data_IF_062837610186
#
_entry.id   IF_062837610186
#
_cell.length_a   1.000
_cell.length_b   1.000
_cell.length_c   1.000
_cell.angle_alpha   90.00
_cell.angle_beta   90.00
_cell.angle_gamma   90.00
#
_symmetry.space_group_name_H-M   'P 1'
#
loop_
_entity.id
_entity.type
_entity.pdbx_description
1 polymer ?
#
# COMPACT_ATOMS: atom_id res chain seq x y z
N UNK A 1 30.72 -67.76 38.61
CA UNK A 1 29.61 -67.93 37.64
C UNK A 1 29.24 -67.06 36.94
N UNK A 2 30.29 -66.55 36.44
CA UNK A 2 29.36 -65.55 35.46
C UNK A 2 28.63 -65.74 34.22
N UNK A 3 27.29 -65.14 34.29
CA UNK A 3 26.20 -65.70 32.85
C UNK A 3 26.82 -64.54 32.17
N UNK A 4 27.32 -64.82 30.97
CA UNK A 4 27.38 -63.63 30.06
C UNK A 4 26.12 -63.64 29.39
N UNK A 5 25.70 -62.13 29.55
CA UNK A 5 24.24 -61.60 29.10
C UNK A 5 24.24 -62.09 27.36
N UNK A 6 23.62 -62.80 26.70
CA UNK A 6 24.04 -62.78 25.64
C UNK A 6 23.23 -61.78 24.40
N UNK A 7 24.62 -60.85 24.07
CA UNK A 7 24.49 -59.54 22.92
C UNK A 7 23.27 -59.71 22.34
N UNK A 8 23.44 -60.66 21.55
CA UNK A 8 21.86 -61.32 20.29
C UNK A 8 20.88 -61.31 20.99
N UNK A 9 20.33 -61.63 21.81
CA UNK A 9 19.21 -61.08 23.07
C UNK A 9 18.43 -59.71 23.18
N UNK A 10 19.69 -58.77 23.43
CA UNK A 10 19.63 -57.75 23.70
C UNK A 10 19.39 -56.89 22.46
N UNK A 11 20.10 -57.24 21.13
CA UNK A 11 20.11 -56.63 20.38
C UNK A 11 18.74 -57.37 19.44
N UNK A 12 17.70 -58.21 19.40
CA UNK A 12 16.73 -58.80 19.00
C UNK A 12 15.62 -58.03 19.98
N UNK A 13 15.98 -57.32 21.46
CA UNK A 13 14.66 -57.01 22.04
C UNK A 13 14.68 -55.62 21.54
N UNK A 14 15.58 -54.67 21.16
CA UNK A 14 16.03 -53.73 20.95
C UNK A 14 15.21 -53.59 19.67
N UNK A 15 15.32 -54.68 18.26
CA UNK A 15 14.82 -54.32 17.44
C UNK A 15 13.14 -54.28 17.53
N UNK A 16 13.00 -55.51 18.25
CA UNK A 16 11.37 -55.57 18.66
C UNK A 16 10.59 -54.38 19.28
N UNK A 17 11.59 -53.18 20.08
CA UNK A 17 10.97 -52.22 20.84
C UNK A 17 11.07 -51.15 19.42
N UNK A 18 12.19 -51.18 18.63
CA UNK A 18 11.91 -50.37 17.50
C UNK A 18 10.99 -50.51 16.35
N UNK A 19 10.02 -51.81 16.37
CA UNK A 19 8.81 -52.02 15.75
C UNK A 19 7.87 -51.77 16.40
N UNK A 20 7.63 -51.43 17.64
CA UNK A 20 6.78 -51.22 18.52
C UNK A 20 6.42 -49.64 18.52
N UNK A 21 7.33 -48.95 18.27
CA UNK A 21 7.46 -47.36 17.88
C UNK A 21 6.63 -47.55 16.08
N UNK A 22 5.83 -47.68 15.58
CA UNK A 22 4.87 -47.62 14.91
C UNK A 22 4.46 -46.25 15.25
N UNK A 23 5.30 -44.71 14.09
CA UNK A 23 5.10 -43.53 13.89
C UNK A 23 3.65 -43.31 14.14
N UNK A 24 2.93 -42.82 14.73
CA UNK A 24 1.85 -42.77 14.56
C UNK A 24 1.41 -42.40 12.71
N UNK A 25 0.90 -43.32 12.39
CA UNK A 25 0.42 -42.79 11.03
C UNK A 25 -0.60 -41.30 11.28
N UNK A 26 0.08 -40.58 10.64
CA UNK A 26 -0.23 -38.97 10.65
C UNK A 26 -1.85 -39.23 10.18
N UNK A 27 -3.15 -39.48 10.22
CA UNK A 27 -4.49 -39.50 9.84
C UNK A 27 -4.34 -38.75 8.41
N UNK A 28 -4.35 -39.15 7.31
CA UNK A 28 -4.58 -38.21 6.25
C UNK A 28 -6.23 -37.36 6.53
N UNK A 29 -6.05 -36.32 6.78
CA UNK A 29 -7.28 -35.56 7.56
C UNK A 29 -8.17 -35.67 6.19
N UNK A 30 -8.88 -36.46 6.14
CA UNK A 30 -10.04 -37.04 5.21
C UNK A 30 -10.51 -35.43 4.53
N UNK A 31 -9.87 -35.00 3.43
CA UNK A 31 -10.71 -33.40 2.88
C UNK A 31 -12.34 -33.81 2.54
N UNK A 32 -12.89 -32.91 3.32
CA UNK A 32 -14.24 -32.89 3.01
C UNK A 32 -14.89 -32.44 1.50
N UNK A 33 -15.34 -32.35 0.50
CA UNK A 33 -15.77 -32.47 -0.39
C UNK A 33 -16.74 -30.88 -0.21
N UNK A 34 -16.56 -29.80 -0.24
CA UNK A 34 -17.38 -28.61 0.10
C UNK A 34 -18.23 -28.92 -1.21
N UNK A 35 -17.90 -29.10 -2.48
CA UNK A 35 -18.79 -28.62 -3.32
C UNK A 35 -20.08 -29.42 -3.52
N UNK A 36 -19.79 -30.75 -2.66
CA UNK A 36 -21.22 -31.52 -2.60
C UNK A 36 -22.17 -30.92 -1.30
N UNK A 37 -21.95 -29.97 -0.30
CA UNK A 37 -22.27 -29.29 0.36
C UNK A 37 -22.92 -28.06 -0.54
N UNK A 38 -22.52 -27.54 -1.36
CA UNK A 38 -22.58 -26.30 -1.96
C UNK A 38 -24.11 -26.65 -2.74
N UNK A 39 -23.55 -27.74 -3.62
CA UNK A 39 -24.73 -28.32 -4.29
C UNK A 39 -25.60 -28.75 -3.82
N UNK A 40 -26.00 -29.20 -2.59
CA UNK A 40 -26.97 -29.97 -1.82
C UNK A 40 -27.99 -28.68 -1.18
N UNK A 41 -27.01 -27.67 -1.43
CA UNK A 41 -28.12 -26.17 -0.66
C UNK A 41 -29.02 -26.10 -1.45
N UNK A 42 -29.98 -25.34 -1.05
CA UNK A 42 -30.73 -24.53 -1.65
C UNK A 42 -30.48 -22.79 -1.75
N UNK A 43 -30.82 -22.54 -2.50
CA UNK A 43 -30.69 -21.17 -3.08
C UNK A 43 -31.07 -20.29 -1.78
N UNK A 44 -30.20 -18.74 -1.52
CA UNK A 44 -30.17 -18.56 -0.02
C UNK A 44 -29.65 -18.81 1.14
N UNK A 45 -29.71 -20.56 0.95
CA UNK A 45 -29.24 -21.23 2.20
C UNK A 45 -28.06 -20.52 3.04
N UNK A 46 -27.93 -20.44 3.96
CA UNK A 46 -26.56 -20.01 4.69
C UNK A 46 -25.84 -21.42 5.61
N UNK A 47 -25.17 -21.55 4.89
CA UNK A 47 -24.05 -22.98 5.01
C UNK A 47 -22.84 -22.27 6.09
N UNK A 48 -23.24 -23.52 7.26
CA UNK A 48 -22.06 -23.07 8.49
C UNK A 48 -21.10 -23.97 7.94
N UNK A 49 -20.04 -23.14 7.99
CA UNK A 49 -18.15 -24.69 7.90
C UNK A 49 -18.14 -25.46 8.94
N UNK A 50 -17.61 -26.32 9.28
CA UNK A 50 -17.03 -26.66 10.40
C UNK A 50 -15.93 -26.73 10.76
N UNK A 51 -15.15 -26.69 11.66
CA UNK A 51 -13.89 -26.34 11.55
C UNK A 51 -13.11 -27.87 10.83
N UNK A 52 -12.35 -27.81 10.16
CA UNK A 52 -11.62 -28.41 8.91
C UNK A 52 -11.15 -28.30 7.61
N UNK A 53 -10.61 -29.11 7.30
CA UNK A 53 -9.75 -28.88 5.55
C UNK A 53 -10.81 -29.37 5.14
N UNK A 54 -11.41 -28.67 3.76
CA UNK A 54 -12.36 -28.64 2.51
C UNK A 54 -11.40 -28.88 1.14
N UNK A 55 -11.78 -29.28 -0.21
CA UNK A 55 -11.11 -29.37 -0.90
C UNK A 55 -12.02 -29.26 -1.99
N UNK A 56 -11.02 -27.91 -2.55
CA UNK A 56 -11.35 -27.44 -3.90
C UNK A 56 -10.86 -28.11 -5.14
N UNK A 57 -11.43 -27.54 -6.06
CA UNK A 57 -12.48 -25.85 -6.73
C UNK A 57 -13.95 -26.27 -6.20
N UNK A 58 -14.35 -25.44 -6.00
CA UNK A 58 -15.73 -25.16 -5.72
C UNK A 58 -16.12 -24.36 -6.27
N UNK A 59 -17.69 -24.33 -6.59
CA UNK A 59 -18.48 -23.36 -7.67
C UNK A 59 -19.83 -23.15 -6.95
N UNK A 60 -19.86 -21.59 -6.83
CA UNK A 60 -21.31 -21.37 -6.39
C UNK A 60 -21.94 -20.48 -7.57
N UNK A 61 -22.98 -21.50 -8.06
CA UNK A 61 -23.44 -20.93 -9.06
C UNK A 61 -24.99 -20.71 -8.57
N UNK A 62 -25.66 -20.62 -7.20
CA UNK A 62 -26.62 -19.99 -6.13
C UNK A 62 -26.38 -19.23 -5.25
N UNK A 63 -27.30 -18.21 -5.25
CA UNK A 63 -26.75 -17.60 -4.07
C UNK A 63 -26.95 -18.53 -2.59
N UNK A 64 -25.66 -18.44 -2.44
CA UNK A 64 -25.78 -18.75 -0.55
C UNK A 64 -25.28 -17.56 0.12
N UNK A 65 -25.05 -17.66 1.39
CA UNK A 65 -24.09 -17.59 2.28
C UNK A 65 -23.42 -18.24 2.67
N UNK A 66 -21.99 -18.65 2.70
CA UNK A 66 -21.27 -19.45 3.31
C UNK A 66 -19.93 -18.83 4.57
N UNK A 67 -20.11 -19.31 5.51
CA UNK A 67 -19.53 -18.53 6.51
C UNK A 67 -18.83 -19.97 7.68
N UNK A 68 -17.70 -19.83 8.47
CA UNK A 68 -17.49 -20.41 9.23
C UNK A 68 -17.84 -20.83 10.73
N UNK A 69 -18.20 -21.74 11.64
CA UNK A 69 -18.65 -21.61 12.83
C UNK A 69 -17.66 -21.17 13.81
N UNK A 70 -17.65 -20.10 14.34
CA UNK A 70 -16.69 -19.50 15.13
C UNK A 70 -15.45 -19.42 14.80
N UNK A 71 -14.52 -19.52 15.87
CA UNK A 71 -13.35 -19.18 15.80
C UNK A 71 -12.31 -20.44 15.13
N UNK A 72 -13.11 -21.55 14.79
CA UNK A 72 -12.55 -22.80 14.06
C UNK A 72 -11.50 -22.45 13.14
N UNK A 73 -10.38 -23.35 12.62
CA UNK A 73 -9.94 -22.74 10.95
C UNK A 73 -10.32 -23.67 10.30
N UNK A 74 -11.05 -23.09 9.25
CA UNK A 74 -11.97 -23.94 7.98
C UNK A 74 -10.89 -23.54 7.44
N UNK A 75 -10.09 -24.62 6.19
CA UNK A 75 -9.47 -24.20 5.19
C UNK A 75 -10.16 -25.25 3.80
N UNK A 76 -9.90 -24.04 3.03
CA UNK A 76 -10.31 -24.28 1.56
C UNK A 76 -8.46 -24.85 0.75
N UNK A 77 -8.47 -26.09 0.68
CA UNK A 77 -6.87 -26.50 -0.04
C UNK A 77 -7.03 -26.84 -1.66
N UNK A 78 -7.14 -26.31 -2.50
CA UNK A 78 -6.81 -26.17 -3.90
C UNK A 78 -5.66 -26.67 -4.30
N UNK A 79 -5.47 -27.61 -5.16
CA UNK A 79 -4.40 -28.04 -6.27
C UNK A 79 -4.21 -28.53 -7.38
N UNK A 80 -6.04 -27.85 -8.37
CA UNK A 80 -5.72 -28.07 -9.37
C UNK A 80 -5.56 -26.39 -9.88
N UNK A 81 -5.38 -26.38 -11.37
CA UNK A 81 -5.48 -25.27 -12.20
C UNK A 81 -6.68 -24.35 -11.98
N UNK A 82 -7.43 -25.10 -12.50
CA UNK A 82 -8.98 -24.02 -11.72
C UNK A 82 -8.70 -23.21 -10.40
N UNK A 83 -9.90 -22.19 -10.19
CA UNK A 83 -10.15 -21.39 -9.01
C UNK A 83 -10.35 -22.24 -8.18
N UNK A 84 -9.61 -21.88 -6.45
CA UNK A 84 -10.84 -22.92 -5.53
C UNK A 84 -11.39 -22.36 -5.42
N UNK A 85 -12.01 -21.24 -5.67
CA UNK A 85 -13.80 -20.53 -4.91
C UNK A 85 -13.96 -19.75 -6.67
N UNK A 86 -15.39 -19.94 -7.27
CA UNK A 86 -15.36 -19.53 -8.12
C UNK A 86 -17.11 -18.67 -7.38
N UNK A 87 -17.79 -17.52 -7.69
CA UNK A 87 -18.67 -17.18 -7.18
C UNK A 87 -19.10 -16.96 -8.59
N UNK A 88 -20.07 -17.15 -8.94
CA UNK A 88 -21.27 -17.04 -10.74
C UNK A 88 -22.38 -16.51 -9.96
N UNK A 89 -23.17 -16.67 -8.78
CA UNK A 89 -23.81 -16.43 -8.55
C UNK A 89 -24.63 -15.07 -7.80
N UNK A 90 -25.25 -14.07 -8.28
CA UNK A 90 -25.48 -12.28 -7.57
C UNK A 90 -25.88 -12.91 -6.20
N UNK A 91 -25.04 -11.71 -5.48
CA UNK A 91 -25.60 -11.60 -3.70
C UNK A 91 -24.82 -12.93 -3.00
N UNK A 92 -24.05 -13.86 -3.70
CA UNK A 92 -23.18 -14.75 -2.56
C UNK A 92 -22.49 -13.76 -1.60
N UNK A 93 -22.65 -14.24 -0.37
CA UNK A 93 -21.57 -14.09 0.62
C UNK A 93 -20.57 -15.24 0.94
N UNK A 94 -19.31 -14.86 1.22
CA UNK A 94 -18.20 -15.98 1.56
C UNK A 94 -17.46 -15.02 2.62
N UNK A 95 -17.55 -15.65 4.27
CA UNK A 95 -16.80 -15.37 5.03
C UNK A 95 -16.05 -16.39 6.00
N UNK A 96 -14.89 -15.76 6.46
CA UNK A 96 -14.08 -16.53 7.49
C UNK A 96 -12.87 -18.09 6.86
N UNK A 97 -13.02 -17.54 5.56
CA UNK A 97 -12.54 -19.08 5.42
C UNK A 97 -11.00 -18.72 5.43
N UNK A 98 -10.32 -19.46 5.07
CA UNK A 98 -8.68 -19.47 4.94
C UNK A 98 -8.80 -20.57 3.76
N UNK A 99 -8.34 -19.88 2.53
CA UNK A 99 -7.95 -20.57 1.18
C UNK A 99 -6.36 -20.75 0.76
N UNK A 100 -5.80 -21.84 0.76
CA UNK A 100 -4.68 -22.26 0.25
C UNK A 100 -4.11 -22.81 -1.10
N UNK A 101 -3.80 -22.31 -2.02
CA UNK A 101 -4.01 -22.28 -3.42
C UNK A 101 -2.44 -22.36 -3.93
N UNK A 102 -1.05 -22.54 -3.20
CA UNK A 102 -0.20 -22.33 -3.22
C UNK A 102 0.65 -22.58 -4.70
N UNK A 103 -0.27 -22.99 -5.59
CA UNK A 103 0.42 -22.88 -6.93
C UNK A 103 0.82 -21.89 -8.00
N UNK A 104 1.76 -22.14 -8.53
CA UNK A 104 2.19 -20.88 -9.33
C UNK A 104 1.48 -21.20 -10.62
N UNK A 105 0.06 -20.30 -11.07
CA UNK A 105 -0.66 -20.85 -12.11
C UNK A 105 -1.38 -19.24 -12.49
N UNK A 106 -1.91 -18.99 -14.06
CA UNK A 106 -2.43 -17.92 -14.82
C UNK A 106 -4.00 -17.78 -14.07
N UNK A 107 -4.45 -18.84 -13.55
CA UNK A 107 -6.41 -18.63 -12.90
C UNK A 107 -6.31 -18.35 -11.35
N UNK A 108 -6.88 -17.17 -11.00
CA UNK A 108 -7.13 -16.56 -9.71
C UNK A 108 -6.99 -17.60 -8.98
N UNK A 109 -7.29 -17.49 -7.57
CA UNK A 109 -7.65 -18.03 -6.16
C UNK A 109 -9.08 -17.83 -6.39
N UNK A 110 -9.75 -16.93 -6.30
CA UNK A 110 -11.07 -17.03 -6.14
C UNK A 110 -11.16 -15.68 -7.66
N UNK A 111 -12.28 -16.73 -8.22
CA UNK A 111 -12.79 -15.69 -9.04
C UNK A 111 -14.46 -15.63 -8.92
N UNK A 112 -14.61 -13.68 -9.36
CA UNK A 112 -16.12 -13.75 -8.88
C UNK A 112 -16.48 -12.96 -10.70
N UNK A 113 -17.99 -13.63 -10.58
CA UNK A 113 -18.44 -13.33 -11.78
C UNK A 113 -20.28 -12.39 -11.34
N UNK A 114 -20.29 -13.07 -9.64
CA UNK A 114 -22.02 -12.51 -9.65
C UNK A 114 -21.92 -11.38 -9.12
N UNK A 115 -23.20 -10.54 -9.37
CA UNK A 115 -23.27 -9.21 -8.81
C UNK A 115 -23.11 -9.02 -7.43
N UNK A 116 -23.10 -7.82 -6.73
CA UNK A 116 -23.08 -7.95 -4.96
C UNK A 116 -22.59 -9.16 -4.26
N UNK A 117 -21.37 -9.84 -4.86
CA UNK A 117 -20.84 -10.43 -3.68
C UNK A 117 -20.41 -9.94 -2.59
N UNK A 118 -20.00 -10.33 -1.66
CA UNK A 118 -19.22 -10.40 -0.05
C UNK A 118 -18.49 -11.35 0.30
N UNK A 119 -17.04 -10.48 0.54
CA UNK A 119 -16.16 -11.28 0.52
C UNK A 119 -15.66 -10.89 2.11
N UNK A 120 -15.45 -11.54 3.17
CA UNK A 120 -15.35 -10.66 4.05
C UNK A 120 -14.39 -12.10 5.45
N UNK A 121 -13.18 -10.79 5.94
CA UNK A 121 -12.30 -11.62 7.00
C UNK A 121 -11.67 -13.00 6.31
N UNK A 122 -11.14 -13.72 5.10
CA UNK A 122 -10.43 -13.90 4.48
C UNK A 122 -9.23 -14.27 4.29
N UNK A 123 -8.45 -15.43 4.54
CA UNK A 123 -7.16 -15.51 4.58
C UNK A 123 -7.00 -16.60 3.72
N UNK A 124 -6.27 -15.51 2.41
CA UNK A 124 -5.96 -16.13 1.16
C UNK A 124 -4.28 -16.36 1.15
N UNK A 125 -3.68 -17.49 0.19
CA UNK A 125 -2.45 -17.36 -0.31
C UNK A 125 -2.69 -18.33 -1.54
N UNK A 126 -1.88 -17.27 -2.36
CA UNK A 126 -2.19 -17.16 -3.73
C UNK A 126 -0.97 -17.67 -4.55
N UNK A 127 -0.64 -17.90 -5.32
CA UNK A 127 0.00 -18.52 -6.32
C UNK A 127 -0.21 -17.69 -7.66
N UNK A 128 -1.43 -17.20 -7.98
CA UNK A 128 -1.78 -16.25 -9.02
C UNK A 128 -2.54 -15.49 -8.43
N UNK A 129 -3.33 -14.68 -9.27
CA UNK A 129 -4.55 -13.79 -8.65
C UNK A 129 -4.96 -14.00 -7.42
N UNK A 130 -4.62 -12.98 -6.28
CA UNK A 130 -5.20 -13.86 -5.19
C UNK A 130 -7.24 -13.40 -5.06
N UNK A 131 -7.86 -12.75 -5.67
CA UNK A 131 -9.07 -12.54 -5.82
C UNK A 131 -9.56 -10.97 -7.40
N UNK A 132 -10.05 -12.08 -8.21
CA UNK A 132 -10.38 -11.79 -9.63
C UNK A 132 -11.85 -11.39 -9.89
N UNK A 133 -12.09 -10.10 -9.94
CA UNK A 133 -13.35 -9.84 -10.52
C UNK A 133 -13.84 -9.76 -11.50
N UNK A 134 -14.45 -9.98 -12.51
CA UNK A 134 -14.96 -10.56 -14.21
C UNK A 134 -16.48 -10.11 -14.34
N UNK A 135 -16.39 -8.50 -15.35
CA UNK A 135 -18.24 -8.31 -15.39
C UNK A 135 -19.34 -8.20 -14.44
N UNK A 136 -18.99 -7.77 -12.98
CA UNK A 136 -19.39 -7.89 -11.79
C UNK A 136 -19.30 -6.53 -10.86
N UNK A 137 -20.35 -6.55 -10.63
CA UNK A 137 -20.63 -4.77 -9.60
C UNK A 137 -21.10 -4.80 -8.60
N UNK A 138 -20.98 -3.75 -7.42
CA UNK A 138 -21.25 -3.41 -6.26
C UNK A 138 -21.08 -4.30 -5.27
N UNK A 139 -19.64 -4.95 -5.56
CA UNK A 139 -19.26 -5.66 -4.64
C UNK A 139 -18.91 -5.57 -3.05
N UNK A 140 -18.45 -6.38 -2.60
CA UNK A 140 -17.18 -6.12 -1.08
C UNK A 140 -16.21 -6.96 -0.88
N UNK A 141 -14.88 -6.50 -0.56
CA UNK A 141 -14.06 -7.41 -0.21
C UNK A 141 -13.49 -6.90 1.32
N UNK A 142 -13.75 -6.91 2.37
CA UNK A 142 -13.72 -6.45 3.51
C UNK A 142 -12.55 -7.64 4.66
N UNK A 143 -12.01 -6.79 5.54
CA UNK A 143 -11.24 -7.45 6.51
C UNK A 143 -9.99 -8.60 5.91
N UNK A 144 -9.97 -8.88 4.67
CA UNK A 144 -9.26 -10.08 3.68
C UNK A 144 -7.72 -9.76 4.18
N UNK A 145 -6.77 -10.90 4.37
CA UNK A 145 -5.40 -11.09 3.96
C UNK A 145 -5.38 -11.82 2.43
N UNK A 146 -4.63 -11.15 2.31
CA UNK A 146 -4.06 -12.00 1.03
C UNK A 146 -2.22 -11.86 0.31
N UNK A 147 -1.99 -12.56 0.56
CA UNK A 147 -0.28 -13.38 0.77
C UNK A 147 -0.01 -13.87 -0.15
N UNK A 148 1.09 -13.87 -1.02
CA UNK A 148 1.78 -14.79 -1.92
C UNK A 148 2.60 -15.90 -1.55
N UNK A 149 2.00 -17.05 -1.83
CA UNK A 149 2.21 -17.98 -1.44
C UNK A 149 3.66 -18.82 -1.71
N UNK A 150 4.06 -18.69 -3.10
CA UNK A 150 5.07 -19.48 -3.77
C UNK A 150 6.53 -19.00 -3.74
N UNK A 151 7.66 -19.84 -2.95
CA UNK A 151 8.77 -18.90 -3.14
C UNK A 151 9.66 -18.76 -4.44
N UNK A 152 10.52 -18.15 -4.43
CA UNK A 152 11.80 -17.70 -5.36
C UNK A 152 10.69 -17.48 -6.71
N UNK A 153 9.91 -16.68 -6.71
CA UNK A 153 8.80 -16.13 -7.98
C UNK A 153 9.62 -14.84 -7.96
N UNK A 154 10.03 -14.40 -8.92
CA UNK A 154 10.27 -12.49 -9.14
C UNK A 154 8.72 -11.78 -9.04
N UNK A 155 8.83 -10.12 -8.79
CA UNK A 155 7.85 -9.69 -8.06
C UNK A 155 6.80 -9.16 -9.76
N UNK A 156 7.63 -9.29 -11.18
CA UNK A 156 7.05 -9.36 -12.09
C UNK A 156 6.33 -10.51 -12.65
N UNK A 157 6.40 -11.49 -12.06
CA UNK A 157 5.38 -12.95 -12.28
C UNK A 157 4.93 -13.54 -11.35
N UNK A 158 4.41 -12.74 -10.71
CA UNK A 158 3.56 -12.88 -9.50
C UNK A 158 2.04 -12.25 -10.31
N UNK A 159 0.72 -13.03 -9.48
CA UNK A 159 -0.24 -12.16 -10.04
C UNK A 159 -0.70 -11.22 -8.90
N UNK A 160 -1.76 -10.69 -8.87
CA UNK A 160 -2.36 -9.28 -8.71
C UNK A 160 -2.70 -9.70 -7.01
N UNK A 161 -2.79 -8.73 -6.09
CA UNK A 161 -4.14 -9.46 -4.84
C UNK A 161 -5.42 -9.23 -5.14
N UNK A 162 -5.99 -8.14 -5.53
CA UNK A 162 -7.40 -8.13 -5.98
C UNK A 162 -6.85 -7.74 -7.54
N UNK A 163 -7.68 -8.43 -8.45
CA UNK A 163 -8.02 -8.03 -9.85
C UNK A 163 -8.96 -8.12 -10.42
N UNK A 164 -9.25 -6.35 -10.99
CA UNK A 164 -10.89 -6.07 -11.36
C UNK A 164 -11.27 -5.51 -12.72
N UNK A 165 -11.52 -6.48 -13.32
CA UNK A 165 -11.79 -5.75 -14.66
C UNK A 165 -13.10 -5.53 -14.85
N UNK A 166 -13.79 -4.62 -15.30
CA UNK A 166 -15.05 -4.16 -15.85
C UNK A 166 -16.03 -4.22 -14.55
N UNK A 167 -15.56 -3.69 -13.23
CA UNK A 167 -16.67 -4.14 -12.42
C UNK A 167 -16.75 -2.86 -12.07
N UNK A 168 -17.83 -2.59 -11.63
CA UNK A 168 -18.06 -1.03 -11.33
C UNK A 168 -18.66 -1.01 -9.80
N UNK A 169 -18.50 0.32 -8.74
CA UNK A 169 -19.15 0.66 -7.58
C UNK A 169 -18.31 -0.55 -6.58
N UNK A 170 -17.19 -1.38 -6.54
CA UNK A 170 -16.84 -2.15 -5.47
C UNK A 170 -16.22 -1.27 -4.62
N UNK A 171 -16.36 -1.87 -3.15
CA UNK A 171 -15.66 -1.73 -2.32
C UNK A 171 -14.86 -2.40 -1.84
N UNK A 172 -13.49 -2.14 -1.34
CA UNK A 172 -12.22 -2.30 -0.93
C UNK A 172 -11.70 -2.08 0.31
N UNK A 173 -12.11 -2.63 1.38
CA UNK A 173 -12.11 -1.65 2.82
C UNK A 173 -11.15 -2.97 4.42
N UNK A 174 -10.21 -2.18 4.51
CA UNK A 174 -9.54 -2.76 5.64
C UNK A 174 -9.23 -4.07 5.26
N UNK A 175 -8.40 -4.56 4.44
CA UNK A 175 -8.01 -5.45 3.73
C UNK A 175 -6.26 -5.13 3.68
N UNK A 176 -5.58 -6.44 3.66
CA UNK A 176 -3.97 -6.95 3.74
C UNK A 176 -3.41 -7.23 3.27
N UNK A 177 -2.96 -6.74 2.44
CA UNK A 177 -2.19 -7.40 0.81
C UNK A 177 -0.60 -7.30 1.18
N UNK A 178 0.09 -8.61 0.56
CA UNK A 178 1.48 -8.54 0.44
C UNK A 178 1.87 -9.15 -0.22
N UNK A 179 3.25 -8.71 -0.86
CA UNK A 179 3.83 -9.88 -1.60
C UNK A 179 3.68 -10.01 -2.87
N UNK A 180 2.43 -9.44 -3.67
CA UNK A 180 1.79 -9.71 -4.80
C UNK A 180 2.35 -8.58 -6.19
N UNK A 181 1.69 -8.95 -7.28
CA UNK A 181 2.34 -8.19 -8.32
C UNK A 181 2.28 -6.66 -7.76
N UNK A 182 0.45 -6.33 -7.82
CA UNK A 182 -0.32 -5.36 -7.79
C UNK A 182 -1.24 -5.63 -6.58
N UNK A 183 -1.39 -4.69 -5.92
CA UNK A 183 -1.85 -4.70 -4.58
C UNK A 183 -3.25 -5.54 -4.81
N UNK A 184 -4.00 -3.99 -5.38
CA UNK A 184 -5.54 -3.76 -6.17
C UNK A 184 -5.13 -2.87 -6.84
N UNK A 185 -5.60 -3.95 -8.46
CA UNK A 185 -5.96 -3.56 -9.67
C UNK A 185 -6.84 -3.11 -10.24
N UNK A 186 -7.45 -2.09 -10.57
CA UNK A 186 -9.14 -1.87 -11.41
C UNK A 186 -8.58 -1.10 -12.82
N UNK A 187 -9.12 -1.86 -13.60
CA UNK A 187 -9.28 -1.23 -14.91
C UNK A 187 -11.06 -1.32 -15.35
N UNK A 188 -10.97 -0.02 -16.30
CA UNK A 188 -12.80 -0.16 -16.80
C UNK A 188 -13.41 -0.26 -15.59
N UNK A 189 -13.49 0.25 -14.21
CA UNK A 189 -13.99 -0.29 -13.17
C UNK A 189 -14.36 1.06 -12.30
N UNK A 190 -15.48 1.67 -12.48
CA UNK A 190 -15.87 3.02 -12.27
C UNK A 190 -16.46 3.10 -11.20
N UNK A 191 -16.67 4.55 -10.13
CA UNK A 191 -17.20 4.41 -9.30
C UNK A 191 -16.80 3.51 -7.84
N UNK A 192 -15.64 3.23 -7.75
CA UNK A 192 -14.78 2.11 -6.86
C UNK A 192 -14.32 3.23 -5.66
N UNK A 193 -14.47 2.16 -4.48
CA UNK A 193 -13.82 2.65 -3.32
C UNK A 193 -12.80 1.95 -3.01
N UNK A 194 -11.76 2.48 -2.21
CA UNK A 194 -10.68 1.39 -1.69
C UNK A 194 -10.16 2.04 -0.74
N UNK A 195 -10.04 1.49 0.54
CA UNK A 195 -10.43 2.42 1.64
C UNK A 195 -9.98 1.83 3.11
N UNK A 196 -9.22 2.40 3.57
CA UNK A 196 -7.96 1.94 4.66
C UNK A 196 -7.62 0.37 4.98
N UNK A 197 -7.05 0.00 3.57
CA UNK A 197 -6.35 -1.09 3.02
C UNK A 197 -4.50 -0.84 3.27
N UNK A 198 -3.96 -2.23 3.89
CA UNK A 198 -2.63 -1.97 3.81
C UNK A 198 -2.19 -2.83 3.34
N UNK A 199 -1.31 -2.36 2.14
CA UNK A 199 -0.34 -2.93 0.82
C UNK A 199 1.10 -2.79 1.39
N UNK A 200 2.06 -3.75 1.08
CA UNK A 200 3.04 -3.92 1.42
C UNK A 200 3.88 -4.61 0.15
N UNK A 201 4.89 -4.74 -0.60
CA UNK A 201 5.97 -5.48 -1.14
C UNK A 201 5.22 -5.65 -2.28
N UNK A 202 4.77 -4.97 -3.05
CA UNK A 202 4.13 -5.04 -4.53
C UNK A 202 4.40 -4.03 -5.70
N UNK A 203 4.24 -4.31 -6.41
CA UNK A 203 5.06 -3.20 -7.84
C UNK A 203 3.92 -2.06 -7.59
N UNK A 204 2.55 -1.97 -7.51
CA UNK A 204 2.47 -0.46 -7.41
C UNK A 204 1.18 -0.89 -6.13
N UNK A 205 0.58 -0.61 -5.04
CA UNK A 205 0.12 -0.76 -4.14
C UNK A 205 -1.35 -0.49 -4.19
N UNK A 206 -1.89 0.32 -5.23
CA UNK A 206 -3.06 0.78 -5.89
C UNK A 206 -2.84 0.86 -7.09
N UNK A 207 -3.58 0.37 -8.23
CA UNK A 207 -3.57 0.78 -9.47
C UNK A 207 -4.58 0.99 -10.18
N UNK A 208 -5.30 2.60 -10.64
CA UNK A 208 -6.39 2.14 -11.48
C UNK A 208 -5.84 2.67 -12.55
N UNK A 209 -6.35 2.06 -13.63
CA UNK A 209 -6.70 1.88 -15.30
C UNK A 209 -7.90 2.31 -15.90
N UNK A 210 -8.09 3.38 -16.50
CA UNK A 210 -9.36 3.84 -17.28
C UNK A 210 -10.43 3.97 -15.91
N UNK A 211 -9.89 4.33 -15.44
CA UNK A 211 -11.34 4.26 -14.05
C UNK A 211 -12.03 5.84 -14.04
N UNK A 212 -12.74 6.15 -13.42
CA UNK A 212 -14.09 7.51 -13.55
C UNK A 212 -14.48 7.14 -11.86
N UNK A 213 -14.21 8.69 -11.17
CA UNK A 213 -15.50 8.43 -9.56
C UNK A 213 -14.57 7.76 -8.67
N UNK A 214 -13.26 7.16 -9.28
CA UNK A 214 -12.78 6.18 -7.99
C UNK A 214 -12.32 6.96 -6.52
N UNK A 215 -12.49 6.67 -5.57
CA UNK A 215 -12.47 6.96 -4.35
C UNK A 215 -11.23 5.82 -3.88
N UNK A 216 -9.72 6.61 -3.24
CA UNK A 216 -8.76 5.98 -2.84
C UNK A 216 -8.63 7.08 -1.32
N UNK A 217 -8.87 6.43 -0.12
CA UNK A 217 -8.96 7.04 1.11
C UNK A 217 -8.19 6.40 2.32
N UNK A 218 -7.71 7.35 2.74
CA UNK A 218 -6.77 6.22 4.28
C UNK A 218 -6.02 5.29 4.41
N UNK A 219 -5.91 4.44 3.45
CA UNK A 219 -4.57 3.52 2.75
C UNK A 219 -3.37 3.62 3.42
N UNK A 220 -2.52 2.42 3.76
CA UNK A 220 -0.99 2.79 3.85
C UNK A 220 -0.62 1.46 2.94
N UNK A 221 0.38 2.14 2.37
CA UNK A 221 1.23 1.26 1.45
C UNK A 221 2.97 1.86 1.61
N UNK A 222 3.14 0.74 1.82
CA UNK A 222 5.13 0.54 2.26
C UNK A 222 5.77 -0.27 1.40
N UNK A 223 7.05 -0.03 1.12
CA UNK A 223 8.04 -0.74 0.61
C UNK A 223 7.38 -1.06 -0.98
N UNK A 224 6.25 -0.63 -1.77
CA UNK A 224 5.85 -0.92 -2.98
C UNK A 224 6.96 -0.20 -4.16
N UNK A 225 6.87 -0.62 -5.37
CA UNK A 225 7.69 0.22 -6.45
C UNK A 225 7.16 1.56 -6.44
N UNK A 226 5.70 1.79 -6.62
CA UNK A 226 4.74 2.94 -5.96
C UNK A 226 3.71 2.74 -5.13
N UNK A 227 3.22 3.84 -4.51
CA UNK A 227 2.14 3.47 -3.60
C UNK A 227 0.80 3.49 -4.45
N UNK A 228 0.57 4.52 -5.03
CA UNK A 228 -0.85 4.63 -5.54
C UNK A 228 -0.07 5.09 -7.25
N UNK A 229 -0.96 4.15 -8.31
CA UNK A 229 -0.40 4.89 -9.31
C UNK A 229 -1.94 5.08 -9.96
N UNK A 230 -2.42 6.13 -10.18
CA UNK A 230 -3.87 6.62 -11.31
C UNK A 230 -3.49 7.21 -12.73
N UNK A 231 -4.03 6.14 -13.53
CA UNK A 231 -3.71 6.12 -15.14
C UNK A 231 -5.14 6.33 -16.24
N UNK A 232 -4.62 7.49 -16.82
CA UNK A 232 -6.10 7.61 -18.12
C UNK A 232 -6.76 7.43 -17.24
N UNK A 233 -7.46 8.41 -15.90
CA UNK A 233 -8.42 8.43 -15.27
C UNK A 233 -8.92 9.84 -15.17
N UNK A 234 -10.38 9.80 -14.60
CA UNK A 234 -11.36 11.28 -14.84
C UNK A 234 -11.75 11.12 -13.08
N UNK A 235 -11.66 12.16 -12.51
CA UNK A 235 -12.52 12.48 -11.23
C UNK A 235 -11.90 11.81 -10.39
N UNK A 236 -10.93 11.36 -9.67
CA UNK A 236 -10.65 10.37 -9.24
C UNK A 236 -10.33 11.18 -7.78
N UNK A 237 -10.38 10.91 -6.56
CA UNK A 237 -9.95 11.18 -5.24
C UNK A 237 -9.15 10.32 -4.39
N UNK A 238 -8.11 11.16 -4.24
CA UNK A 238 -6.78 10.24 -3.57
C UNK A 238 -6.78 11.24 -1.98
N UNK A 239 -7.27 10.49 -1.04
CA UNK A 239 -7.10 11.41 0.16
C UNK A 239 -6.87 10.86 1.34
N UNK A 240 -5.99 11.73 2.25
CA UNK A 240 -5.77 10.84 3.86
C UNK A 240 -4.77 9.62 3.86
N UNK A 241 -4.27 8.97 2.47
CA UNK A 241 -3.27 8.37 2.08
C UNK A 241 -1.85 8.24 2.92
N UNK A 242 -1.34 7.37 3.44
CA UNK A 242 0.28 7.41 4.23
C UNK A 242 1.07 6.58 2.83
N UNK A 243 1.98 6.93 2.30
CA UNK A 243 3.11 6.39 0.85
C UNK A 243 3.86 6.60 1.41
N UNK A 244 5.02 5.17 2.01
CA UNK A 244 6.32 5.44 2.61
C UNK A 244 7.17 4.69 2.02
N UNK A 245 8.43 4.85 1.94
CA UNK A 245 9.50 4.08 1.29
C UNK A 245 9.34 3.32 -0.11
N UNK A 246 8.77 3.57 -0.85
CA UNK A 246 8.69 3.64 -2.20
C UNK A 246 10.15 3.95 -3.27
N UNK A 247 11.37 3.26 -2.37
CA UNK A 247 12.45 3.85 -3.45
C UNK A 247 13.40 2.69 -3.35
N UNK A 248 13.67 1.58 -3.91
CA UNK A 248 14.17 0.73 -4.14
C UNK A 248 14.50 0.63 -6.29
N UNK A 249 13.06 1.00 -6.85
CA UNK A 249 13.62 1.35 -7.98
C UNK A 249 13.74 2.88 -8.22
N UNK A 250 14.91 3.23 -9.49
CA UNK A 250 14.59 4.22 -10.19
C UNK A 250 13.60 4.72 -10.30
N UNK A 251 12.32 4.32 -10.49
CA UNK A 251 10.95 4.70 -10.84
C UNK A 251 9.96 4.67 -9.83
N UNK A 252 10.66 4.52 -8.38
CA UNK A 252 9.36 4.52 -7.29
C UNK A 252 8.84 5.86 -7.16
N UNK A 253 7.46 6.16 -6.97
CA UNK A 253 7.18 7.38 -6.68
C UNK A 253 5.67 7.15 -5.65
N UNK A 254 5.63 8.04 -4.46
CA UNK A 254 4.58 7.65 -4.08
C UNK A 254 3.02 7.35 -4.41
N UNK A 255 2.76 8.67 -5.32
CA UNK A 255 1.58 8.96 -5.78
C UNK A 255 2.03 9.34 -7.46
N UNK A 256 1.37 8.70 -8.30
CA UNK A 256 1.42 8.52 -9.78
C UNK A 256 0.43 9.06 -10.65
N UNK A 257 0.12 10.58 -10.55
CA UNK A 257 -1.16 10.94 -12.05
C UNK A 257 -0.52 10.80 -12.98
N UNK A 258 -0.69 9.78 -13.88
CA UNK A 258 -0.57 9.39 -15.47
C UNK A 258 -1.38 9.61 -16.18
N UNK A 259 -1.81 10.99 -17.18
CA UNK A 259 -3.05 11.02 -17.97
C UNK A 259 -4.11 11.10 -17.20
N UNK A 260 -4.48 12.13 -16.17
CA UNK A 260 -5.22 12.01 -15.02
C UNK A 260 -5.83 13.32 -15.06
N UNK A 261 -7.14 13.42 -15.19
CA UNK A 261 -7.99 14.35 -15.31
C UNK A 261 -9.14 14.88 -14.30
N UNK A 262 -9.21 16.11 -13.49
CA UNK A 262 -10.07 16.77 -12.85
C UNK A 262 -10.18 16.33 -11.52
N UNK A 263 -9.14 15.75 -11.29
CA UNK A 263 -8.60 14.69 -10.27
C UNK A 263 -8.55 15.45 -8.95
N UNK A 264 -8.40 14.89 -7.19
CA UNK A 264 -7.93 15.66 -6.59
C UNK A 264 -7.30 14.69 -5.73
N UNK A 265 -6.45 15.35 -5.24
CA UNK A 265 -4.63 14.48 -4.31
C UNK A 265 -4.74 15.22 -2.96
N UNK A 266 -5.26 15.24 -1.94
CA UNK A 266 -5.66 15.72 -0.60
C UNK A 266 -5.14 14.85 0.46
N UNK A 267 -4.22 15.82 1.56
CA UNK A 267 -4.28 14.96 2.17
C UNK A 267 -3.74 14.17 3.06
N UNK A 268 -3.11 13.57 1.95
CA UNK A 268 -1.67 12.49 1.91
C UNK A 268 -0.43 12.62 2.13
N UNK A 269 -0.02 11.75 3.14
CA UNK A 269 1.27 11.82 3.45
C UNK A 269 2.50 11.18 2.59
N UNK A 270 3.21 11.62 2.06
CA UNK A 270 4.22 10.96 1.17
C UNK A 270 5.94 10.97 1.77
N UNK A 271 6.43 10.07 2.42
CA UNK A 271 7.39 10.21 2.95
C UNK A 271 8.37 9.01 2.49
N UNK A 272 9.76 9.41 1.91
CA UNK A 272 10.84 8.59 2.09
C UNK A 272 10.80 7.79 0.43
N UNK A 273 10.33 8.52 -0.14
CA UNK A 273 10.51 8.31 -1.82
C UNK A 273 11.30 8.72 -2.46
N UNK A 274 11.44 7.64 -3.89
CA UNK A 274 12.41 8.18 -4.91
C UNK A 274 11.54 9.76 -5.81
N UNK A 275 10.34 9.82 -5.56
CA UNK A 275 9.30 10.85 -6.06
C UNK A 275 7.85 10.73 -5.35
N UNK A 276 7.80 12.46 -4.53
CA UNK A 276 6.76 11.94 -3.49
C UNK A 276 5.07 11.79 -4.57
N UNK A 277 5.27 13.13 -5.32
CA UNK A 277 4.22 13.69 -6.10
C UNK A 277 4.78 13.31 -7.23
N UNK A 278 4.31 12.20 -8.36
CA UNK A 278 4.57 12.07 -9.39
C UNK A 278 3.41 13.10 -10.83
N UNK A 279 3.49 13.92 -11.72
CA UNK A 279 2.05 14.20 -12.15
C UNK A 279 2.47 14.33 -13.67
N UNK A 280 2.45 13.60 -15.02
CA UNK A 280 2.72 14.04 -16.30
C UNK A 280 1.40 13.70 -17.57
N UNK A 281 1.17 14.46 -18.08
CA UNK A 281 0.18 14.85 -18.91
C UNK A 281 -1.15 14.74 -18.35
N UNK A 282 -1.38 15.48 -17.05
CA UNK A 282 -2.33 15.39 -16.50
C UNK A 282 -2.74 16.59 -16.32
N UNK A 283 -4.23 17.17 -16.32
CA UNK A 283 -4.69 18.42 -16.02
C UNK A 283 -6.20 18.66 -15.52
N UNK A 284 -6.17 20.02 -15.28
CA UNK A 284 -7.30 19.74 -13.65
C UNK A 284 -7.45 19.56 -12.70
N UNK A 285 -6.31 19.03 -12.18
CA UNK A 285 -5.96 18.78 -10.78
C UNK A 285 -6.14 18.97 -9.66
N UNK A 286 -6.49 19.02 -8.72
CA UNK A 286 -5.82 19.57 -7.46
C UNK A 286 -5.04 18.89 -6.63
N UNK A 287 -3.97 19.30 -6.36
CA UNK A 287 -3.31 19.11 -5.36
C UNK A 287 -3.11 19.83 -3.77
N UNK A 288 -3.39 19.53 -2.80
CA UNK A 288 -3.80 20.25 -1.85
C UNK A 288 -3.46 19.59 -0.23
N UNK A 289 -2.59 20.42 0.28
CA UNK A 289 -2.40 19.96 2.16
C UNK A 289 -1.82 18.49 1.94
N UNK A 290 -1.17 18.66 0.93
CA UNK A 290 0.15 17.58 1.38
C UNK A 290 0.98 17.26 1.77
N UNK A 291 1.44 16.39 2.63
CA UNK A 291 2.69 16.70 3.19
C UNK A 291 3.88 15.21 2.98
N UNK A 292 4.62 16.27 2.04
CA UNK A 292 5.57 15.39 0.95
C UNK A 292 7.41 15.80 1.78
N UNK A 293 7.70 14.64 2.45
CA UNK A 293 9.06 14.24 3.00
C UNK A 293 9.79 13.57 2.85
N UNK A 294 11.26 14.30 3.28
CA UNK A 294 12.14 13.07 2.93
C UNK A 294 12.63 12.43 1.44
N UNK A 295 11.49 13.33 0.24
CA UNK A 295 11.68 12.63 -0.95
C UNK A 295 12.95 12.78 -1.61
N UNK A 296 13.71 12.13 -2.61
CA UNK A 296 14.60 12.33 -3.57
C UNK A 296 13.90 13.58 -4.44
N UNK A 297 12.96 13.71 -4.83
CA UNK A 297 12.05 14.60 -5.30
C UNK A 297 10.39 14.69 -4.89
N UNK A 298 10.54 16.07 -4.24
CA UNK A 298 9.16 16.00 -3.22
C UNK A 298 8.05 15.80 -4.66
N UNK A 299 8.04 16.75 -5.49
CA UNK A 299 7.20 16.84 -6.79
C UNK A 299 7.57 17.05 -8.02
N UNK A 300 7.16 16.04 -9.15
CA UNK A 300 7.41 16.09 -10.51
C UNK A 300 6.33 16.63 -11.06
N UNK A 301 6.68 17.23 -12.13
CA UNK A 301 5.43 18.18 -13.23
C UNK A 301 5.91 18.22 -14.44
N UNK A 302 5.53 16.83 -15.45
CA UNK A 302 5.71 16.67 -16.74
C UNK A 302 4.71 16.71 -17.72
N UNK A 303 5.06 18.00 -19.07
CA UNK A 303 3.98 17.86 -19.41
C UNK A 303 2.58 17.98 -19.00
N UNK A 304 2.68 18.90 -18.29
CA UNK A 304 1.06 18.77 -16.92
C UNK A 304 0.50 20.75 -17.35
N UNK A 305 -0.71 20.32 -17.25
CA UNK A 305 -0.70 21.86 -17.37
C UNK A 305 -2.60 22.16 -16.31
N UNK A 306 -2.75 23.44 -16.09
CA UNK A 306 -4.39 23.86 -15.03
C UNK A 306 -4.36 23.44 -14.54
N UNK A 307 -3.55 22.54 -13.51
CA UNK A 307 -4.04 22.30 -12.52
C UNK A 307 -3.21 22.98 -11.12
N UNK A 308 -4.18 22.82 -10.01
CA UNK A 308 -3.92 23.82 -8.92
C UNK A 308 -3.36 23.46 -8.27
N UNK A 309 -2.26 23.69 -7.62
CA UNK A 309 -0.76 23.54 -6.56
C UNK A 309 -0.71 23.86 -5.37
N UNK A 310 -1.95 23.88 -3.97
CA UNK A 310 -1.87 25.10 -2.98
C UNK A 310 -1.58 24.14 -1.48
N UNK A 311 -1.39 24.92 -0.90
CA UNK A 311 -1.55 24.15 0.69
C UNK A 311 -0.76 23.21 1.26
N UNK A 312 0.41 22.65 0.12
CA UNK A 312 0.71 21.53 0.08
C UNK A 312 2.51 22.17 0.97
N UNK A 313 2.96 21.50 1.95
CA UNK A 313 4.11 21.08 3.00
C UNK A 313 5.06 19.86 2.12
N UNK A 314 6.24 21.11 1.97
CA UNK A 314 7.47 20.31 0.76
C UNK A 314 8.57 20.43 2.30
N UNK A 315 9.08 18.72 2.93
CA UNK A 315 10.05 19.46 3.79
C UNK A 315 11.08 18.04 3.77
N UNK A 316 12.65 18.38 3.59
CA UNK A 316 13.22 17.65 4.00
C UNK A 316 13.52 16.67 2.33
N UNK A 317 12.88 17.21 1.38
CA UNK A 317 13.07 16.78 0.21
C UNK A 317 14.50 16.87 -0.37
N UNK A 318 15.13 16.19 -1.35
CA UNK A 318 16.46 16.33 -2.07
C UNK A 318 16.56 17.46 -2.66
N UNK A 319 15.62 17.26 -3.73
CA UNK A 319 14.95 18.53 -4.69
C UNK A 319 13.12 18.74 -4.40
N UNK A 320 13.00 19.89 -4.11
CA UNK A 320 11.32 20.21 -3.53
C UNK A 320 10.41 20.03 -4.49
N UNK A 321 10.92 20.24 -6.01
CA UNK A 321 10.15 20.64 -7.41
C UNK A 321 10.56 20.05 -8.26
N UNK A 322 10.35 19.45 -9.17
CA UNK A 322 10.87 19.64 -10.48
C UNK A 322 9.96 19.76 -11.64
N UNK A 323 9.99 20.56 -12.74
CA UNK A 323 9.09 20.86 -13.78
C UNK A 323 9.07 20.82 -14.96
N UNK A 324 8.75 20.51 -16.15
CA UNK A 324 9.08 20.52 -17.63
C UNK A 324 8.00 20.45 -18.41
N UNK A 325 7.78 21.27 -18.95
CA UNK A 325 6.70 21.41 -20.04
C UNK A 325 5.78 21.63 -19.56
N UNK A 326 5.32 22.12 -18.19
CA UNK A 326 4.30 22.23 -17.06
C UNK A 326 3.61 24.00 -17.01
N UNK A 327 3.62 24.35 -18.01
CA UNK A 327 2.94 25.91 -18.03
C UNK A 327 1.70 25.62 -17.42
N UNK A 328 1.07 26.87 -16.91
CA UNK A 328 -0.10 27.41 -16.76
C UNK A 328 -1.04 26.64 -15.50
N UNK A 329 0.07 25.56 -14.66
CA UNK A 329 -0.50 25.17 -13.28
C UNK A 329 -0.48 26.78 -12.52
N UNK A 330 -1.46 26.64 -11.91
CA UNK A 330 -1.54 27.89 -10.42
C UNK A 330 -1.15 27.06 -9.37
N UNK A 331 0.42 27.40 -8.99
CA UNK A 331 1.09 27.05 -7.74
C UNK A 331 1.13 28.45 -7.37
N UNK A 332 0.48 27.88 -5.53
CA UNK A 332 0.43 29.29 -4.94
C UNK A 332 0.52 28.66 -3.45
N UNK A 333 0.90 29.24 -2.13
CA UNK A 333 0.77 29.02 -0.82
C UNK A 333 1.15 27.54 -0.24
N UNK A 334 2.24 26.96 -1.33
CA UNK A 334 3.27 25.80 -0.74
C UNK A 334 3.85 26.26 0.00
N UNK A 335 4.51 25.68 1.46
CA UNK A 335 5.58 25.45 2.11
C UNK A 335 6.92 24.80 1.55
N UNK A 336 7.75 25.51 1.23
CA UNK A 336 9.06 24.78 0.85
C UNK A 336 10.03 25.04 1.80
N UNK A 337 11.02 24.14 2.38
CA UNK A 337 12.03 24.20 3.49
C UNK A 337 13.09 24.73 2.93
N UNK A 338 13.58 24.32 1.70
CA UNK A 338 14.72 25.09 1.12
C UNK A 338 14.52 26.49 0.47
N UNK A 339 13.49 26.87 0.75
CA UNK A 339 13.07 28.03 -0.22
C UNK A 339 13.37 29.23 1.01
N UNK A 340 13.69 30.58 0.68
CA UNK A 340 13.93 31.41 1.76
C UNK A 340 13.56 32.82 1.06
N UNK A 341 11.92 33.36 1.45
CA UNK A 341 11.06 34.76 1.22
C UNK A 341 11.75 35.53 2.28
N UNK A 342 10.68 36.24 1.48
CA UNK A 342 10.51 37.76 2.83
C UNK A 342 9.43 38.10 2.18
N UNK A 343 8.43 38.13 3.63
CA UNK A 343 7.40 38.72 3.75
C UNK A 343 7.23 39.88 4.45
N UNK A 344 7.31 40.96 4.09
CA UNK A 344 7.22 42.63 4.12
C UNK A 344 6.32 43.14 4.52
N UNK A 345 5.11 42.77 4.81
CA UNK A 345 3.36 42.96 5.00
C UNK A 345 2.98 42.41 5.90
N UNK A 346 3.69 41.13 6.53
CA UNK A 346 3.25 40.53 7.55
C UNK A 346 1.81 39.53 7.64
N UNK A 347 1.68 39.20 6.20
CA UNK A 347 0.72 38.31 5.91
C UNK A 347 0.87 36.60 5.89
N UNK A 348 2.06 36.42 6.15
CA UNK A 348 2.51 34.65 6.13
C UNK A 348 2.67 34.66 5.11
N UNK A 349 2.48 34.87 3.46
CA UNK A 349 3.46 34.79 2.66
C UNK A 349 4.71 35.52 1.54
N UNK A 350 5.29 34.71 1.31
CA UNK A 350 6.42 35.21 1.12
C UNK A 350 5.81 36.52 -0.15
N UNK A 351 6.71 37.56 -0.65
CA UNK A 351 6.68 38.73 -1.39
C UNK A 351 7.37 38.20 -2.88
N UNK A 352 8.55 37.45 -2.52
CA UNK A 352 9.00 37.10 -3.07
C UNK A 352 8.93 35.36 -3.46
N UNK A 353 8.80 35.12 -5.21
CA UNK A 353 8.10 34.02 -5.69
C UNK A 353 9.39 32.63 -5.80
N UNK A 354 8.80 31.84 -5.86
CA UNK A 354 9.56 30.22 -5.56
C UNK A 354 9.79 29.97 -6.79
N UNK A 355 10.66 29.97 -8.21
CA UNK A 355 10.90 29.63 -9.12
C UNK A 355 11.31 28.42 -9.09
N UNK A 356 10.95 26.76 -9.77
CA UNK A 356 11.17 25.53 -9.60
C UNK A 356 12.39 26.22 -11.25
N UNK A 357 13.52 25.90 -10.95
CA UNK A 357 14.74 25.74 -11.80
C UNK A 357 14.79 24.38 -12.57
N UNK A 358 14.77 24.33 -13.99
CA UNK A 358 14.97 23.39 -15.05
C UNK A 358 15.48 23.06 -15.28
N UNK A 359 16.70 23.36 -14.77
CA UNK A 359 18.33 22.80 -15.25
C UNK A 359 18.98 21.29 -14.51
N UNK A 360 18.53 21.27 -13.57
CA UNK A 360 18.81 20.01 -13.07
C UNK A 360 17.91 18.53 -13.89
N UNK A 361 16.73 18.82 -13.92
CA UNK A 361 15.87 17.65 -14.99
C UNK A 361 16.30 18.21 -15.75
N UNK A 362 16.54 18.85 -17.02
CA UNK A 362 17.12 19.21 -18.37
C UNK A 362 18.55 18.18 -18.00
N UNK A 363 19.09 17.90 -17.36
CA UNK A 363 20.49 17.78 -17.43
C UNK A 363 20.83 16.02 -17.26
N UNK A 364 19.99 15.88 -16.20
CA UNK A 364 19.68 14.49 -15.61
C UNK A 364 18.93 13.36 -16.81
N UNK A 365 17.93 14.33 -17.36
CA UNK A 365 17.34 13.47 -18.60
C UNK A 365 18.59 13.25 -19.54
N UNK A 366 19.15 14.26 -19.98
CA UNK A 366 20.31 13.93 -21.04
C UNK A 366 21.76 12.43 -20.37
N UNK A 367 21.80 12.98 -19.88
CA UNK A 367 22.70 12.18 -18.79
C UNK A 367 22.24 11.38 -17.59
N UNK A 368 21.62 10.27 -16.78
CA UNK A 368 21.17 10.25 -15.56
C UNK A 368 22.58 10.27 -14.42
N UNK A 369 23.51 9.89 -14.60
CA UNK A 369 24.62 10.44 -13.81
C UNK A 369 24.90 11.78 -13.02
N UNK A 370 24.16 12.84 -13.63
CA UNK A 370 24.25 13.88 -13.01
C UNK A 370 23.35 14.09 -11.44
N UNK A 371 22.77 13.27 -11.52
CA UNK A 371 21.96 12.79 -10.33
C UNK A 371 22.76 12.68 -9.13
N UNK A 372 24.12 12.28 -9.31
CA UNK A 372 24.99 12.08 -8.19
C UNK A 372 25.60 12.81 -7.89
N UNK A 373 25.40 14.40 -8.76
CA UNK A 373 25.75 15.48 -8.07
C UNK A 373 24.97 16.85 -7.23
N UNK A 374 23.90 16.36 -7.55
CA UNK A 374 22.63 17.23 -6.92
C UNK A 374 23.20 17.72 -5.52
N UNK A 375 22.82 18.72 -5.07
CA UNK A 375 23.34 19.44 -4.46
C UNK A 375 24.77 19.17 -3.90
N UNK A 376 25.64 19.33 -4.80
CA UNK A 376 27.18 19.42 -4.85
C UNK A 376 27.20 21.40 -4.83
N UNK A 377 27.93 21.97 -4.38
CA UNK A 377 28.25 23.51 -4.72
C UNK A 377 28.06 23.81 -5.70
N UNK A 378 29.03 22.47 -6.89
CA UNK A 378 28.90 23.66 -8.67
C UNK A 378 27.72 23.12 -9.21
N UNK A 379 26.41 22.68 -8.35
CA UNK A 379 25.44 22.40 -9.84
C UNK A 379 24.52 23.55 -8.82
N UNK A 380 24.66 23.12 -7.25
CA UNK A 380 23.87 24.83 -6.80
C UNK A 380 24.28 26.30 -7.49
N UNK A 381 25.93 26.27 -7.70
CA UNK A 381 25.91 27.13 -8.77
C UNK A 381 25.50 27.57 -9.95
N UNK A 382 25.74 26.46 -10.81
CA UNK A 382 25.09 26.29 -12.14
C UNK A 382 23.60 26.93 -12.06
N UNK A 383 22.94 26.28 -11.69
CA UNK A 383 21.42 26.48 -11.10
C UNK A 383 21.50 28.14 -10.94
N UNK A 384 22.16 28.80 -9.93
CA UNK A 384 22.21 30.18 -9.70
C UNK A 384 22.26 30.54 -11.12
N UNK A 385 23.01 30.42 -11.87
CA UNK A 385 23.51 30.89 -13.43
C UNK A 385 22.49 30.73 -14.42
N UNK A 386 22.29 30.01 -13.90
CA UNK A 386 21.00 29.51 -15.62
C UNK A 386 19.80 30.48 -15.31
N UNK A 387 19.14 31.24 -16.28
CA UNK A 387 18.60 32.22 -16.52
C UNK A 387 17.94 32.02 -17.75
N UNK A 388 17.87 30.91 -18.40
CA UNK A 388 16.94 30.84 -19.86
C UNK A 388 16.11 30.52 -19.57
N UNK A 389 15.17 31.37 -19.89
CA UNK A 389 13.65 31.63 -20.52
C UNK A 389 12.72 31.15 -18.79
N UNK A 390 13.41 32.17 -17.93
CA UNK A 390 12.65 32.19 -16.48
C UNK A 390 11.31 32.66 -16.16
N UNK A 391 10.98 33.50 -17.35
CA UNK A 391 9.59 33.69 -17.66
C UNK A 391 8.45 32.59 -17.95
N UNK A 392 8.92 31.26 -18.24
CA UNK A 392 8.15 30.20 -18.42
C UNK A 392 8.55 29.04 -17.31
N UNK A 393 9.23 29.50 -16.65
CA UNK A 393 9.22 28.57 -15.31
C UNK A 393 7.71 28.51 -14.57
N UNK A 394 7.78 27.19 -13.85
CA UNK A 394 7.08 27.06 -12.99
C UNK A 394 7.06 27.56 -11.47
N UNK A 395 5.87 28.31 -11.41
CA UNK A 395 6.28 29.52 -9.97
C UNK A 395 5.52 29.29 -9.06
N UNK A 396 5.27 28.83 -8.04
CA UNK A 396 4.91 29.80 -6.52
C UNK A 396 5.11 31.26 -6.26
N UNK A 397 3.77 31.30 -6.31
CA UNK A 397 3.64 33.14 -6.60
C UNK A 397 3.63 33.81 -5.57
N UNK A 398 3.34 33.22 -3.86
CA UNK A 398 3.47 33.12 -2.70
C UNK A 398 3.67 32.28 -1.96
N UNK A 399 5.42 31.59 -1.73
CA UNK A 399 5.17 30.96 -0.75
C UNK A 399 4.56 31.10 0.26
N UNK A 400 4.57 29.76 1.39
CA UNK A 400 4.04 30.67 2.56
C UNK A 400 5.50 30.57 3.66
N UNK A 401 5.75 31.15 4.54
CA UNK A 401 6.37 31.53 5.04
C UNK A 401 7.18 30.51 6.86
N UNK A 402 5.81 29.74 6.77
CA UNK A 402 5.81 28.57 7.86
C UNK A 402 5.04 27.58 7.13
N UNK A 403 5.26 26.42 8.11
CA UNK A 403 4.23 24.90 7.55
C UNK A 403 3.55 25.11 8.25
N UNK A 404 2.22 24.92 7.15
CA UNK A 404 1.01 24.33 7.69
C UNK A 404 0.64 23.96 8.52
N UNK A 405 -0.30 24.27 9.63
CA UNK A 405 -0.29 23.19 10.33
C UNK A 405 -1.28 21.60 10.26
N UNK A 406 -0.55 20.76 10.55
CA UNK A 406 -1.28 19.32 9.90
C UNK A 406 -2.22 19.35 11.09
N UNK A 407 -3.68 18.64 10.99
CA UNK A 407 -4.56 18.57 12.13
C UNK A 407 -3.71 17.37 12.98
N UNK A 408 -2.58 16.38 12.51
CA UNK A 408 -2.01 15.44 12.96
C UNK A 408 -1.20 15.68 14.13
N UNK A 409 -0.55 17.49 14.62
CA UNK A 409 0.42 17.99 15.10
C UNK A 409 -0.91 18.35 16.28
N UNK A 410 -1.95 18.58 16.50
CA UNK A 410 -2.54 19.57 17.42
C UNK A 410 -2.45 18.09 18.75
N UNK A 411 -2.84 16.77 18.16
CA UNK A 411 -2.33 15.69 19.38
C UNK A 411 -1.03 15.72 19.67
N UNK A 412 -0.03 15.84 18.83
CA UNK A 412 1.46 15.50 19.26
C UNK A 412 1.78 17.17 20.20
N UNK A 413 1.32 18.33 19.97
CA UNK A 413 1.12 19.09 21.44
C UNK A 413 1.11 18.77 23.03
N UNK A 414 0.32 17.78 23.13
CA UNK A 414 -0.14 17.09 24.59
C UNK A 414 0.77 16.47 24.88
N UNK A 415 1.36 15.23 23.74
CA UNK A 415 2.54 14.02 24.01
C UNK A 415 3.88 14.97 24.66
N UNK A 416 3.99 16.46 23.85
CA UNK A 416 5.34 17.02 23.65
C UNK A 416 5.40 17.75 25.36
N UNK A 417 4.66 18.19 25.77
CA UNK A 417 4.46 18.71 27.34
C UNK A 417 4.30 18.04 28.22
N UNK A 418 3.69 16.40 27.95
CA UNK A 418 4.20 15.40 28.42
C UNK A 418 5.05 14.88 28.98
N UNK A 419 6.10 14.80 27.89
CA UNK A 419 7.70 14.38 28.04
C UNK A 419 8.45 15.58 28.30
N UNK A 420 8.04 16.45 27.85
CA UNK A 420 8.46 17.75 28.99
C UNK A 420 8.67 17.85 30.41
N UNK A 421 7.65 18.08 30.98
CA UNK A 421 7.16 17.42 32.21
C UNK A 421 8.18 15.81 32.74
N UNK A 422 7.87 14.51 32.06
CA UNK A 422 8.85 13.69 32.21
C UNK A 422 10.21 13.73 32.53
N UNK A 423 10.60 14.45 31.75
CA UNK A 423 12.21 15.29 31.15
C UNK A 423 12.18 16.08 32.67
N UNK A 424 11.97 16.71 32.95
CA UNK A 424 11.82 18.01 34.11
C UNK A 424 12.26 16.73 35.58
N UNK A 425 11.00 15.87 35.45
CA UNK A 425 10.62 15.13 37.04
C UNK A 425 12.30 14.68 37.02
N UNK A 426 12.60 13.83 36.13
CA UNK A 426 13.88 12.91 35.85
C UNK A 426 15.18 13.85 36.64
N UNK A 427 15.18 15.41 35.95
CA UNK A 427 16.33 15.80 36.08
C UNK A 427 16.25 16.19 37.82
N UNK A 428 15.23 16.16 38.39
CA UNK A 428 14.92 16.80 39.67
C UNK A 428 15.06 15.69 40.47
N UNK A 429 14.59 14.59 40.19
CA UNK A 429 15.35 13.40 40.61
C UNK A 429 16.32 12.93 41.15
N UNK A 430 17.41 13.01 39.46
CA UNK A 430 18.84 12.90 39.57
C UNK A 430 19.56 14.00 40.44
N UNK A 431 18.88 15.15 40.39
CA UNK A 431 19.44 16.79 41.16
C UNK A 431 19.71 16.21 42.77
N UNK A 432 18.64 14.99 43.15
CA UNK A 432 18.64 15.05 44.47
C UNK A 432 19.48 14.04 44.93
N UNK A 433 19.18 12.99 43.74
CA UNK A 433 19.79 11.45 43.85
C UNK A 433 21.70 11.86 44.31
N UNK A 434 22.33 12.66 43.37
CA UNK A 434 23.27 13.44 43.44
C UNK A 434 23.33 14.35 44.95
N UNK A 435 22.69 15.16 45.15
CA UNK A 435 22.80 15.98 46.71
C UNK A 435 23.02 15.09 47.85
N UNK A 436 22.02 13.69 47.74
CA UNK A 436 21.88 13.00 48.73
C UNK A 436 23.11 12.07 49.04
N UNK A 437 23.77 11.87 47.66
CA UNK A 437 25.71 10.96 47.60
C UNK A 437 26.28 11.94 48.26
N UNK A 438 26.36 13.07 47.69
CA UNK A 438 27.55 14.12 48.16
C UNK A 438 27.24 14.24 49.66
N UNK A 439 25.71 14.41 50.04
CA UNK A 439 26.16 14.34 51.81
C UNK A 439 26.38 13.12 52.80
N UNK A 440 26.47 11.95 52.07
CA UNK A 440 27.23 10.80 52.41
C UNK A 440 28.57 10.36 52.65
N UNK A 441 29.09 11.42 51.76
CA UNK A 441 30.64 10.99 51.67
C UNK A 441 31.38 12.08 52.22
N UNK A 442 30.69 13.02 52.85
CA UNK A 442 31.06 14.00 53.67
C UNK A 442 30.72 14.36 55.00
#
# INVERSE_FOLDING_TARGET
MTRSINKWALLALLVVLAMMHGSPARAEDELMGLQEIVDQANPGATLVLKPGTYQGPVVVNKPLTIRTEGEGNVELINRSQLPALSIDADGTTVAGLHITDGMVKETPTVLVRGHRAVLNGLYIRTGGDGIAVRDADEGLVTNTTIDWAAEGVRLADKGNGVDVFNGHRWRFMDNTIRDVHDGIYMENSDDTRVTGNRIERSRYGIHCMYTNRTVIERNEGSLNVTGAMVMTARQVSVIGNSFSKQSENVNSQGILLYDTHDSVLADNTVDGNRVGLYVELSTGNRLENNEVRYNFVGIQLLDSSSNSIAHNRFTGNVADAQARSSEDNRIIENYWDNFRGIDANGDGNSDISYAINPLFQELTKKRPAFQLFFQSPGMVFLEGLYQSDRDRWTTDAAPLMTPPMSENQIGDAEGRTLTGIAGLVLLGCTGTLFFWMRRRMS
#
